data_IF_550739676073
#
_entry.id   IF_550739676073
#
_cell.length_a   1.000
_cell.length_b   1.000
_cell.length_c   1.000
_cell.angle_alpha   90.00
_cell.angle_beta   90.00
_cell.angle_gamma   90.00
#
_symmetry.space_group_name_H-M   'P 1'
#
loop_
_entity.id
_entity.type
_entity.pdbx_description
1 polymer ?
#
# COMPACT_ATOMS: atom_id res chain seq x y z
N UNK A 1 -22.75 -4.02 -15.63
CA UNK A 1 -21.58 -3.02 -14.68
C UNK A 1 -21.26 -2.01 -14.99
N UNK A 2 -21.97 -0.60 -14.58
CA UNK A 2 -21.37 0.49 -14.84
C UNK A 2 -19.69 0.75 -13.59
N UNK A 3 -18.66 0.63 -14.63
CA UNK A 3 -17.69 1.17 -13.75
C UNK A 3 -17.52 2.09 -13.35
N UNK A 4 -17.83 3.54 -13.36
CA UNK A 4 -17.58 4.66 -12.73
C UNK A 4 -18.58 4.60 -11.79
N UNK A 5 -19.19 4.02 -11.43
CA UNK A 5 -19.88 3.93 -9.94
C UNK A 5 -19.45 3.11 -8.99
N UNK A 6 -18.83 2.17 -9.29
CA UNK A 6 -17.51 1.37 -8.78
C UNK A 6 -16.33 2.05 -8.25
N UNK A 7 -15.59 3.14 -8.98
CA UNK A 7 -14.93 4.11 -9.11
C UNK A 7 -14.86 5.13 -8.00
N UNK A 8 -16.19 5.56 -8.33
CA UNK A 8 -16.64 6.46 -7.33
C UNK A 8 -16.88 6.18 -5.85
N UNK A 9 -17.32 5.09 -5.42
CA UNK A 9 -17.25 4.52 -4.39
C UNK A 9 -15.73 3.53 -3.71
N UNK A 10 -14.95 3.50 -4.59
CA UNK A 10 -14.04 3.58 -4.53
C UNK A 10 -13.05 4.24 -4.46
N UNK A 11 -13.22 5.66 -4.51
CA UNK A 11 -12.79 6.88 -4.31
C UNK A 11 -13.54 7.66 -3.12
N UNK A 12 -14.26 7.57 -3.01
CA UNK A 12 -15.23 8.16 -1.77
C UNK A 12 -14.64 7.21 -0.61
N UNK A 13 -14.80 5.78 -0.67
CA UNK A 13 -13.90 5.18 0.59
C UNK A 13 -12.95 5.13 0.62
N UNK A 14 -12.04 5.85 -0.30
CA UNK A 14 -10.66 6.10 0.16
C UNK A 14 -10.45 7.26 0.44
N UNK A 15 -11.52 8.08 0.20
CA UNK A 15 -10.90 9.86 0.74
C UNK A 15 -11.92 10.05 2.05
N UNK A 16 -12.69 9.18 2.23
CA UNK A 16 -14.26 9.89 3.69
C UNK A 16 -13.53 9.10 5.04
N UNK A 17 -12.67 8.10 4.99
CA UNK A 17 -12.46 7.46 6.39
C UNK A 17 -11.61 6.07 6.46
N UNK A 18 -11.84 5.22 5.96
CA UNK A 18 -11.35 4.05 6.07
C UNK A 18 -10.29 4.14 5.16
N UNK A 19 -9.85 4.48 3.86
CA UNK A 19 -9.01 4.24 2.93
C UNK A 19 -7.64 4.85 3.42
N UNK A 20 -7.88 5.89 4.15
CA UNK A 20 -6.67 6.35 4.26
C UNK A 20 -6.33 5.85 5.39
N UNK A 21 -7.12 5.50 6.56
CA UNK A 21 -6.35 4.44 7.67
C UNK A 21 -6.15 3.45 7.20
N UNK A 22 -6.22 2.61 6.02
CA UNK A 22 -5.50 1.53 5.87
C UNK A 22 -4.44 1.55 4.80
N UNK A 23 -4.55 2.80 4.51
CA UNK A 23 -2.96 3.06 3.99
C UNK A 23 -1.62 3.42 4.76
N UNK A 24 -2.61 4.48 5.58
CA UNK A 24 -1.37 4.94 6.79
C UNK A 24 -1.29 3.44 7.43
N UNK A 25 -2.04 2.36 8.04
CA UNK A 25 -1.60 1.65 8.50
C UNK A 25 -0.74 0.48 7.80
N UNK A 26 -1.23 0.70 6.61
CA UNK A 26 0.03 -0.35 5.17
C UNK A 26 0.99 -0.16 5.03
N UNK A 27 1.22 1.25 5.19
CA UNK A 27 2.62 2.30 4.79
C UNK A 27 3.04 1.97 6.49
N UNK A 28 2.86 2.20 8.16
CA UNK A 28 3.39 1.62 8.93
C UNK A 28 3.74 0.01 8.94
N UNK A 29 2.88 -0.96 8.43
CA UNK A 29 3.53 -2.27 8.51
C UNK A 29 4.55 -2.26 7.66
N UNK A 30 4.48 -1.63 6.06
CA UNK A 30 5.58 -1.71 5.30
C UNK A 30 7.33 -1.53 5.87
N UNK A 31 6.77 -0.16 6.34
CA UNK A 31 8.25 0.28 7.27
C UNK A 31 8.70 -0.33 8.08
N UNK A 32 7.95 -1.35 8.92
CA UNK A 32 8.36 -1.84 10.11
C UNK A 32 9.00 -3.34 9.63
N UNK A 33 8.01 -3.85 8.58
CA UNK A 33 8.77 -5.14 7.93
C UNK A 33 9.64 -4.92 7.08
N UNK A 34 9.99 -4.07 6.44
CA UNK A 34 11.14 -3.36 5.28
C UNK A 34 11.53 -1.79 5.49
N UNK A 35 12.53 -2.22 6.65
CA UNK A 35 12.85 -0.75 7.15
C UNK A 35 13.88 -0.44 5.69
N UNK A 36 13.94 1.02 5.79
CA UNK A 36 14.80 1.85 4.41
C UNK A 36 16.34 1.17 5.00
N UNK A 37 16.72 1.27 6.77
CA UNK A 37 18.10 0.57 6.57
C UNK A 37 18.72 -0.52 6.58
N UNK A 38 17.62 -1.16 6.06
CA UNK A 38 17.56 -3.28 5.51
C UNK A 38 18.37 -3.13 4.46
N UNK A 39 19.46 -3.67 4.51
CA UNK A 39 20.75 -4.39 3.41
C UNK A 39 20.33 -4.35 2.21
N UNK A 40 21.16 -3.32 1.68
CA UNK A 40 20.65 -2.88 0.05
C UNK A 40 20.95 -4.30 -0.53
N UNK A 41 19.43 -4.86 -1.39
CA UNK A 41 19.27 -5.51 -2.20
C UNK A 41 20.24 -5.96 -2.82
N UNK A 42 20.88 -6.86 -2.28
CA UNK A 42 22.44 -7.84 -3.24
C UNK A 42 21.94 -8.80 -4.07
N UNK A 43 22.36 -8.21 -5.49
CA UNK A 43 22.04 -9.77 -6.50
C UNK A 43 22.05 -11.54 -5.35
N UNK A 44 21.35 -12.21 -5.89
CA UNK A 44 21.67 -13.39 -5.28
C UNK A 44 22.63 -14.04 -6.56
N UNK A 45 23.52 -14.94 -5.65
CA UNK A 45 24.39 -15.38 -6.86
C UNK A 45 24.08 -16.80 -7.33
N UNK A 46 23.10 -16.97 -8.36
CA UNK A 46 22.75 -17.94 -9.03
C UNK A 46 23.94 -18.58 -9.57
N UNK A 47 25.03 -19.67 -8.30
CA UNK A 47 26.05 -20.77 -8.74
C UNK A 47 25.47 -21.71 -9.16
#
# INVERSE_FOLDING_TARGET
MNFDAILEQATAFSSEGIGKVITDFAKVIYGILFPANSDSATPVPIG
#
